data_IF_263328517767
#
_entry.id   IF_263328517767
#
_cell.length_a   1.000
_cell.length_b   1.000
_cell.length_c   1.000
_cell.angle_alpha   90.00
_cell.angle_beta   90.00
_cell.angle_gamma   90.00
#
_symmetry.space_group_name_H-M   'P 1'
#
loop_
_entity.id
_entity.type
_entity.pdbx_description
1 polymer ?
#
# COMPACT_ATOMS: atom_id res chain seq x y z
N UNK A 1 32.34 -11.74 8.99
CA UNK A 1 31.31 -11.74 9.87
C UNK A 1 30.75 -11.58 8.47
N UNK A 2 29.34 -12.79 8.20
CA UNK A 2 28.28 -12.70 7.23
C UNK A 2 27.23 -11.70 7.10
N UNK A 3 27.59 -10.94 6.23
CA UNK A 3 27.02 -9.92 5.82
C UNK A 3 25.81 -10.48 5.41
N UNK A 4 24.64 -10.81 5.75
CA UNK A 4 23.02 -11.24 5.43
C UNK A 4 22.82 -10.21 4.51
N UNK A 5 23.15 -10.50 3.23
CA UNK A 5 22.30 -10.29 2.31
C UNK A 5 20.98 -10.09 2.38
N UNK A 6 20.80 -8.80 2.78
CA UNK A 6 19.29 -8.40 2.84
C UNK A 6 18.29 -8.79 1.25
N UNK A 7 17.15 -9.41 1.12
CA UNK A 7 16.79 -9.34 -0.32
C UNK A 7 16.21 -7.91 -0.85
N UNK A 8 17.08 -7.76 -1.67
CA UNK A 8 16.41 -6.84 -3.03
C UNK A 8 15.51 -5.84 -2.40
N UNK A 9 15.97 -4.62 -1.61
CA UNK A 9 14.96 -3.58 -1.72
C UNK A 9 15.30 -2.90 -2.69
N UNK A 10 14.68 -2.86 -3.85
CA UNK A 10 13.82 -2.20 -4.90
C UNK A 10 13.43 -1.23 -4.67
N UNK A 11 13.67 0.31 -4.72
CA UNK A 11 13.12 1.38 -3.99
C UNK A 11 12.15 1.75 -5.29
N UNK A 12 10.84 1.95 -5.04
CA UNK A 12 10.00 1.96 -5.85
C UNK A 12 9.62 3.54 -6.19
N UNK A 13 8.99 3.81 -7.23
CA UNK A 13 8.35 5.55 -7.04
C UNK A 13 7.30 6.00 -6.44
N UNK A 14 6.86 7.42 -6.19
CA UNK A 14 5.66 7.53 -5.76
C UNK A 14 4.30 6.89 -6.49
N UNK A 15 4.65 7.34 -8.01
CA UNK A 15 3.70 7.20 -9.32
C UNK A 15 3.74 5.49 -8.81
N UNK A 16 4.45 4.36 -9.09
CA UNK A 16 3.95 2.93 -9.13
C UNK A 16 3.59 2.43 -7.75
N UNK A 17 3.92 3.10 -6.72
CA UNK A 17 3.09 2.75 -5.32
C UNK A 17 1.56 3.25 -5.39
N UNK A 18 1.38 4.34 -6.07
CA UNK A 18 -0.17 4.91 -6.77
C UNK A 18 -0.72 3.81 -7.10
N UNK A 19 -0.19 3.37 -8.33
CA UNK A 19 -0.74 1.97 -9.20
C UNK A 19 -0.85 1.27 -8.39
N UNK A 20 0.10 0.18 -7.84
CA UNK A 20 0.22 -1.11 -6.79
C UNK A 20 -1.15 -0.39 -6.11
N UNK A 21 -1.17 0.65 -5.40
CA UNK A 21 -2.99 0.32 -4.59
C UNK A 21 -3.66 0.66 -5.28
N UNK A 22 -3.65 1.20 -6.36
CA UNK A 22 -5.49 1.26 -7.00
C UNK A 22 -5.36 -0.70 -7.58
N UNK A 23 -4.83 -1.07 -8.26
CA UNK A 23 -4.91 -2.28 -8.45
C UNK A 23 -5.26 -3.29 -7.10
N UNK A 24 -4.41 -3.27 -6.43
CA UNK A 24 -4.91 -3.75 -5.20
C UNK A 24 -6.63 -3.60 -4.74
N UNK A 25 -7.11 -2.14 -4.70
CA UNK A 25 -8.21 -1.76 -4.22
C UNK A 25 -8.99 -2.32 -5.75
N UNK A 26 -8.67 -1.95 -6.66
CA UNK A 26 -10.00 -2.17 -7.81
C UNK A 26 -10.31 -4.32 -7.99
N UNK A 27 -9.40 -4.91 -7.46
CA UNK A 27 -9.35 -6.16 -7.41
C UNK A 27 -8.34 -6.68 -8.71
N UNK A 28 -7.80 -6.18 -9.24
CA UNK A 28 -6.47 -6.47 -10.11
C UNK A 28 -5.72 -7.55 -9.83
N UNK A 29 -5.17 -7.00 -9.07
CA UNK A 29 -4.07 -8.05 -7.99
C UNK A 29 -4.51 -9.49 -7.79
N UNK A 30 -5.63 -9.81 -8.09
CA UNK A 30 -6.90 -11.22 -8.21
C UNK A 30 -5.93 -12.01 -6.67
N UNK A 31 -5.23 -11.60 -5.76
CA UNK A 31 -4.54 -12.02 -4.23
C UNK A 31 -4.92 -11.58 -3.36
N UNK A 32 -5.56 -9.78 -3.37
CA UNK A 32 -5.57 -9.30 -2.46
C UNK A 32 -7.03 -10.16 -1.27
N UNK A 33 -6.89 -9.64 -0.09
CA UNK A 33 -8.02 -10.50 1.06
C UNK A 33 -8.55 -8.63 1.46
N UNK A 34 -10.14 -8.49 1.66
CA UNK A 34 -10.82 -7.72 2.23
C UNK A 34 -10.13 -6.72 2.95
N UNK A 35 -9.16 -7.61 4.19
CA UNK A 35 -8.26 -6.78 4.58
C UNK A 35 -7.27 -5.71 3.79
N UNK A 36 -7.04 -6.61 3.36
CA UNK A 36 -5.60 -6.06 1.73
C UNK A 36 -6.11 -4.54 1.26
N UNK A 37 -7.45 -5.12 1.06
CA UNK A 37 -7.90 -4.19 0.14
C UNK A 37 -8.48 -2.64 1.02
N UNK A 38 -8.82 -2.72 2.27
CA UNK A 38 -9.26 -1.56 3.42
C UNK A 38 -8.05 -0.92 3.60
N UNK A 39 -6.62 -1.65 3.66
CA UNK A 39 -5.88 -0.85 4.02
C UNK A 39 -4.87 -0.03 2.82
N UNK A 40 -4.89 -0.60 1.47
CA UNK A 40 -4.91 0.23 0.99
C UNK A 40 -5.60 1.15 0.46
N UNK A 41 -6.42 1.40 0.69
CA UNK A 41 -7.65 2.27 0.49
C UNK A 41 -7.27 3.62 1.75
N UNK A 42 -7.06 2.93 3.07
CA UNK A 42 -6.36 3.77 3.91
C UNK A 42 -5.20 4.67 3.74
N UNK A 43 -4.42 3.77 3.08
CA UNK A 43 -2.85 4.49 2.63
C UNK A 43 -3.35 5.41 1.63
N UNK A 44 -3.77 5.22 0.63
CA UNK A 44 -4.20 5.83 -0.76
C UNK A 44 -4.68 6.92 -0.19
N UNK A 45 -5.71 7.33 0.81
CA UNK A 45 -6.39 8.40 1.58
C UNK A 45 -5.13 9.47 2.20
N UNK A 46 -4.53 8.81 2.71
CA UNK A 46 -3.72 9.26 3.76
C UNK A 46 -2.66 9.99 2.66
N UNK A 47 -2.16 9.51 1.65
CA UNK A 47 -1.20 10.35 0.72
C UNK A 47 -1.38 11.21 -0.15
N UNK A 48 -2.96 11.04 -0.45
CA UNK A 48 -3.45 12.42 -1.45
C UNK A 48 -3.85 13.37 0.00
N UNK A 49 -3.60 12.99 0.91
CA UNK A 49 -4.27 14.00 1.88
C UNK A 49 -5.50 14.01 2.49
N UNK A 50 -6.59 13.27 2.12
CA UNK A 50 -7.82 12.91 2.15
C UNK A 50 -8.02 13.00 4.31
N UNK A 51 -8.08 13.36 4.66
CA UNK A 51 -8.38 13.24 6.16
C UNK A 51 -9.31 12.09 6.77
N UNK A 52 -8.97 11.16 6.71
CA UNK A 52 -10.07 10.33 7.08
C UNK A 52 -10.30 10.11 8.71
N UNK A 53 -11.03 10.91 9.47
CA UNK A 53 -11.33 11.26 10.44
C UNK A 53 -11.19 9.62 10.99
N UNK A 54 -10.11 9.64 11.32
CA UNK A 54 -10.15 8.40 12.96
C UNK A 54 -11.60 8.49 14.04
N UNK A 55 -12.23 7.35 13.69
CA UNK A 55 -13.40 7.28 14.30
C UNK A 55 -12.59 6.59 15.98
N UNK A 56 -12.15 8.25 16.87
CA UNK A 56 -11.85 7.47 17.85
C UNK A 56 -12.71 8.10 18.81
N UNK A 57 -13.87 7.45 19.15
CA UNK A 57 -14.81 8.10 20.36
C UNK A 57 -14.69 7.10 21.05
#
# INVERSE_FOLDING_TARGET
GNTVNSPNKRIISREDLLVILSEIITGKSGKASISDIIEAARVLAYLQGWHVPNQQR
#
